data_IF_303771484599
#
_entry.id   IF_303771484599
#
_cell.length_a   1.000
_cell.length_b   1.000
_cell.length_c   1.000
_cell.angle_alpha   90.00
_cell.angle_beta   90.00
_cell.angle_gamma   90.00
#
_symmetry.space_group_name_H-M   'P 1'
#
loop_
_entity.id
_entity.type
_entity.pdbx_description
1 polymer ?
#
# COMPACT_ATOMS: atom_id res chain seq x y z
N UNK A 1 -25.62 13.49 25.17
CA UNK A 1 -24.33 13.19 24.85
C UNK A 1 -24.22 12.11 24.60
N UNK A 2 -24.53 11.41 25.18
CA UNK A 2 -25.01 9.48 24.76
C UNK A 2 -25.44 9.73 23.51
N UNK A 3 -26.31 10.06 22.99
CA UNK A 3 -26.88 9.60 21.57
C UNK A 3 -25.85 10.46 20.38
N UNK A 4 -24.82 11.43 20.70
CA UNK A 4 -23.84 11.46 19.39
C UNK A 4 -22.86 10.10 19.57
N UNK A 5 -22.00 9.68 20.96
CA UNK A 5 -21.69 9.05 20.68
C UNK A 5 -22.12 7.82 19.84
N UNK A 6 -23.40 7.64 20.68
CA UNK A 6 -23.83 6.42 19.51
C UNK A 6 -24.01 6.05 18.23
N UNK A 7 -24.61 7.68 18.18
CA UNK A 7 -24.27 7.92 16.31
C UNK A 7 -22.91 7.65 15.63
N UNK A 8 -22.32 8.36 16.08
CA UNK A 8 -20.64 8.28 16.17
C UNK A 8 -20.40 6.71 16.02
N UNK A 9 -20.43 5.80 17.30
CA UNK A 9 -20.21 4.40 17.08
C UNK A 9 -20.85 3.67 16.20
N UNK A 10 -22.54 4.13 15.82
CA UNK A 10 -22.84 3.81 14.29
C UNK A 10 -22.21 4.26 12.82
N UNK A 11 -21.84 5.36 12.95
CA UNK A 11 -21.17 5.75 11.61
C UNK A 11 -19.65 5.40 11.67
N UNK A 12 -19.35 5.01 12.75
CA UNK A 12 -17.59 4.61 12.90
C UNK A 12 -17.44 2.65 12.58
N UNK A 13 -18.38 2.30 12.84
CA UNK A 13 -19.18 0.60 13.05
C UNK A 13 -18.52 0.61 11.73
N UNK A 14 -17.43 -0.08 11.25
CA UNK A 14 -17.06 -0.82 10.35
C UNK A 14 -17.77 -2.14 10.77
N UNK A 15 -18.25 -3.04 10.24
CA UNK A 15 -18.20 -4.40 10.44
C UNK A 15 -17.16 -5.24 10.07
N UNK A 16 -16.39 -5.80 11.22
CA UNK A 16 -15.34 -6.73 10.91
C UNK A 16 -16.33 -8.17 10.11
N UNK A 17 -15.57 -8.40 9.13
CA UNK A 17 -15.93 -9.60 8.51
C UNK A 17 -15.98 -10.45 9.73
N UNK A 18 -16.74 -11.42 10.11
CA UNK A 18 -16.94 -12.54 11.14
C UNK A 18 -15.47 -13.23 10.59
N UNK A 19 -14.95 -13.69 11.57
CA UNK A 19 -14.18 -14.96 11.74
C UNK A 19 -14.62 -16.16 10.71
N UNK A 20 -14.09 -16.56 10.29
CA UNK A 20 -13.63 -18.31 9.62
C UNK A 20 -13.17 -18.21 8.34
N UNK A 21 -11.91 -18.30 8.03
CA UNK A 21 -11.49 -19.32 7.12
C UNK A 21 -10.44 -20.06 8.12
N UNK A 22 -10.86 -21.12 8.16
CA UNK A 22 -9.61 -22.23 8.40
C UNK A 22 -8.41 -22.71 7.51
N UNK A 23 -7.14 -21.81 7.71
CA UNK A 23 -6.08 -22.47 6.78
C UNK A 23 -5.53 -23.25 7.77
N UNK A 24 -6.01 -25.04 8.01
CA UNK A 24 -5.34 -25.56 8.37
C UNK A 24 -5.36 -26.62 6.85
N UNK A 25 -3.18 -26.54 6.68
CA UNK A 25 -3.19 -27.46 5.63
C UNK A 25 -3.65 -28.57 6.05
N UNK A 26 -4.36 -29.08 4.97
CA UNK A 26 -4.43 -30.79 5.21
C UNK A 26 -2.90 -31.61 3.83
N UNK A 27 -2.58 -32.19 4.78
CA UNK A 27 -1.71 -32.89 4.74
C UNK A 27 -2.06 -34.31 3.55
N UNK A 28 -1.87 -34.04 2.10
CA UNK A 28 -1.50 -35.45 1.83
C UNK A 28 -0.57 -36.39 1.84
N UNK A 29 -0.47 -37.40 2.67
CA UNK A 29 0.42 -38.31 2.70
C UNK A 29 0.56 -39.22 1.37
N UNK A 30 1.64 -38.75 0.42
CA UNK A 30 2.29 -39.41 -0.46
C UNK A 30 2.86 -41.12 0.18
N UNK A 31 1.40 -42.17 -0.44
CA UNK A 31 1.99 -43.82 -0.62
C UNK A 31 2.36 -44.23 -1.61
N UNK A 32 3.44 -45.00 -1.06
CA UNK A 32 4.61 -45.93 -2.53
C UNK A 32 4.34 -46.98 -2.91
N UNK A 33 3.64 -46.91 -3.75
CA UNK A 33 3.28 -48.18 -4.67
C UNK A 33 4.29 -48.26 -5.75
N UNK A 34 4.94 -49.29 -5.71
CA UNK A 34 5.92 -49.84 -6.88
C UNK A 34 5.13 -50.59 -7.72
N UNK A 35 5.25 -50.38 -8.64
CA UNK A 35 4.59 -51.27 -10.27
C UNK A 35 6.29 -51.29 -11.64
N UNK A 36 6.85 -52.22 -11.58
CA UNK A 36 7.67 -52.31 -12.51
C UNK A 36 7.30 -52.98 -13.75
N UNK A 37 6.96 -52.12 -14.87
CA UNK A 37 6.84 -52.90 -16.34
C UNK A 37 7.52 -51.95 -17.44
N UNK A 38 7.77 -53.16 -17.99
CA UNK A 38 8.81 -52.80 -19.28
C UNK A 38 8.80 -52.00 -20.50
N UNK A 39 9.77 -51.74 -21.10
CA UNK A 39 9.10 -51.04 -21.99
C UNK A 39 9.17 -51.91 -23.13
N UNK A 40 8.44 -51.20 -24.56
CA UNK A 40 8.60 -51.43 -26.00
C UNK A 40 7.74 -50.18 -26.91
N UNK A 41 8.79 -49.59 -27.51
CA UNK A 41 8.62 -48.75 -28.64
C UNK A 41 7.98 -49.00 -29.93
N UNK A 42 7.17 -48.54 -30.00
CA UNK A 42 7.26 -48.35 -31.80
C UNK A 42 7.35 -46.96 -32.50
N UNK A 43 8.33 -46.54 -33.02
CA UNK A 43 8.25 -45.18 -33.82
C UNK A 43 7.44 -45.59 -35.11
N UNK A 44 6.91 -43.94 -34.98
CA UNK A 44 5.78 -43.91 -36.35
C UNK A 44 5.26 -42.40 -36.61
N UNK A 45 6.24 -42.01 -37.95
CA UNK A 45 5.44 -40.93 -38.55
C UNK A 45 4.83 -39.15 -37.98
N UNK A 46 6.27 -38.28 -38.19
CA UNK A 46 6.25 -37.08 -39.09
C UNK A 46 4.57 -36.66 -38.96
N UNK A 47 4.42 -35.59 -38.49
CA UNK A 47 3.84 -34.17 -38.13
C UNK A 47 4.06 -33.11 -37.16
N UNK A 48 5.34 -31.88 -37.79
CA UNK A 48 5.76 -31.26 -37.09
C UNK A 48 5.29 -30.34 -38.00
N UNK A 49 3.78 -29.45 -37.51
CA UNK A 49 3.43 -28.15 -37.48
C UNK A 49 4.19 -27.10 -36.66
N UNK A 50 4.68 -26.49 -37.80
CA UNK A 50 5.16 -24.89 -36.76
C UNK A 50 4.54 -24.55 -35.44
N UNK A 51 5.31 -25.20 -34.30
CA UNK A 51 4.81 -24.05 -33.21
C UNK A 51 5.99 -23.09 -33.06
N UNK A 52 5.95 -22.31 -33.60
CA UNK A 52 7.07 -20.95 -33.19
C UNK A 52 7.32 -21.13 -31.84
N UNK A 53 8.23 -21.33 -30.94
CA UNK A 53 8.48 -21.54 -29.62
C UNK A 53 9.47 -19.83 -29.57
N UNK A 54 8.59 -18.94 -29.27
CA UNK A 54 9.06 -18.24 -29.03
C UNK A 54 10.16 -18.09 -27.89
N UNK A 55 11.53 -17.95 -28.25
CA UNK A 55 12.48 -17.51 -27.61
C UNK A 55 12.49 -17.26 -26.44
N UNK A 56 12.81 -17.45 -25.17
CA UNK A 56 12.81 -16.58 -23.69
C UNK A 56 13.72 -15.54 -24.44
N UNK A 57 12.92 -13.85 -23.83
CA UNK A 57 13.60 -13.14 -24.46
C UNK A 57 15.00 -13.32 -23.68
N UNK A 58 16.06 -12.66 -24.19
CA UNK A 58 17.56 -13.33 -23.23
C UNK A 58 17.50 -12.35 -22.08
N UNK A 59 17.82 -12.93 -20.66
CA UNK A 59 17.91 -12.13 -19.45
C UNK A 59 18.95 -10.95 -19.94
N UNK A 60 18.15 -9.46 -19.82
CA UNK A 60 19.13 -8.11 -19.73
C UNK A 60 19.66 -8.26 -18.66
N UNK A 61 20.98 -8.60 -18.84
CA UNK A 61 21.66 -9.10 -17.47
C UNK A 61 22.08 -7.40 -16.82
N UNK A 62 21.16 -6.78 -15.78
CA UNK A 62 21.57 -5.20 -15.26
C UNK A 62 19.61 -4.83 -14.99
N UNK A 63 19.69 -3.79 -14.42
CA UNK A 63 18.47 -3.46 -13.67
C UNK A 63 18.60 -2.00 -14.74
N UNK A 64 17.50 -1.56 -15.04
CA UNK A 64 15.92 -1.85 -14.49
C UNK A 64 15.52 -3.43 -15.31
N UNK A 65 15.03 -4.32 -15.47
CA UNK A 65 14.11 -5.22 -15.69
C UNK A 65 12.88 -5.42 -15.43
N UNK A 66 11.89 -6.26 -16.34
CA UNK A 66 10.74 -6.17 -16.50
C UNK A 66 9.86 -7.39 -16.52
N UNK A 67 9.39 -8.59 -16.16
CA UNK A 67 9.24 -9.86 -16.13
C UNK A 67 7.86 -9.84 -15.77
N UNK A 68 6.66 -10.81 -16.42
CA UNK A 68 5.61 -11.90 -16.26
C UNK A 68 5.60 -12.45 -15.54
N UNK A 69 4.47 -12.08 -14.31
CA UNK A 69 4.76 -13.17 -13.29
C UNK A 69 3.22 -14.30 -14.08
N UNK A 70 2.94 -15.19 -13.28
CA UNK A 70 1.93 -17.00 -13.74
C UNK A 70 0.68 -16.51 -13.03
N UNK A 71 0.42 -14.93 -12.26
CA UNK A 71 -0.55 -14.56 -12.03
C UNK A 71 -1.38 -13.41 -12.78
N UNK A 72 -0.48 -13.15 -13.69
CA UNK A 72 -1.38 -12.34 -14.80
C UNK A 72 -0.96 -10.92 -14.47
N UNK A 73 -0.13 -10.28 -13.79
CA UNK A 73 0.86 -9.23 -13.47
C UNK A 73 2.08 -9.08 -13.68
N UNK A 74 2.83 -7.60 -13.65
CA UNK A 74 4.02 -7.49 -13.99
C UNK A 74 4.79 -7.01 -13.14
N UNK A 75 5.75 -7.47 -12.92
CA UNK A 75 6.66 -7.27 -11.90
C UNK A 75 8.03 -6.46 -12.54
N UNK A 76 8.30 -5.25 -12.02
CA UNK A 76 9.88 -4.21 -12.76
C UNK A 76 10.64 -4.15 -11.19
N UNK A 77 12.09 -5.25 -11.75
CA UNK A 77 13.23 -4.86 -10.63
C UNK A 77 13.85 -3.90 -11.29
N UNK A 78 13.73 -2.62 -10.28
CA UNK A 78 14.68 -1.40 -10.53
C UNK A 78 15.93 -1.06 -10.07
N UNK A 79 15.92 -1.94 -9.24
CA UNK A 79 17.54 -2.02 -8.11
C UNK A 79 17.54 -3.48 -6.94
N UNK A 80 18.07 -4.05 -6.38
CA UNK A 80 18.36 -5.55 -5.85
C UNK A 80 17.31 -5.67 -4.96
N UNK A 81 17.22 -4.29 -4.67
CA UNK A 81 15.76 -4.41 -2.87
C UNK A 81 14.76 -3.64 -3.54
N UNK A 82 14.35 -3.09 -4.93
CA UNK A 82 13.18 -2.29 -5.35
C UNK A 82 12.49 -2.76 -6.20
N UNK A 83 11.26 -3.44 -6.00
CA UNK A 83 10.32 -3.91 -6.89
C UNK A 83 9.12 -3.75 -7.39
N UNK A 84 8.87 -2.65 -8.29
CA UNK A 84 7.24 -2.65 -8.94
C UNK A 84 6.45 -3.44 -9.49
N UNK A 85 5.00 -4.23 -8.68
CA UNK A 85 4.54 -4.99 -9.15
C UNK A 85 3.48 -3.76 -10.42
N UNK A 86 2.95 -4.42 -11.00
CA UNK A 86 1.59 -3.45 -11.97
C UNK A 86 1.06 -4.27 -12.53
N UNK A 87 -0.63 -4.20 -12.25
CA UNK A 87 -1.47 -4.78 -13.07
C UNK A 87 -1.96 -4.59 -14.44
N UNK A 88 -2.97 -4.72 -15.34
CA UNK A 88 -3.16 -4.30 -16.60
C UNK A 88 -4.03 -2.87 -16.33
N UNK A 89 -5.18 -3.43 -15.68
CA UNK A 89 -5.59 -1.74 -15.02
C UNK A 89 -4.84 -0.85 -14.41
N UNK A 90 -3.31 -1.08 -14.34
CA UNK A 90 -2.52 0.26 -13.42
C UNK A 90 -2.62 0.47 -12.31
N UNK A 91 -3.06 -1.00 -11.34
CA UNK A 91 -2.49 -0.76 -10.12
C UNK A 91 -1.22 -0.82 -9.59
N UNK A 92 -0.96 -0.07 -8.97
CA UNK A 92 1.26 0.11 -8.87
C UNK A 92 1.02 -0.75 -7.27
N UNK A 93 1.86 -1.44 -6.89
CA UNK A 93 2.36 -1.41 -5.63
C UNK A 93 4.49 -1.65 -5.88
N UNK A 94 4.86 -0.86 -4.65
CA UNK A 94 6.12 -0.76 -4.74
C UNK A 94 6.40 -1.33 -3.42
N UNK A 95 7.51 -2.25 -3.45
CA UNK A 95 8.15 -2.79 -2.34
C UNK A 95 9.98 -2.46 -2.57
N UNK A 96 10.09 -2.06 -1.00
CA UNK A 96 11.24 -1.10 -0.82
C UNK A 96 11.77 -2.33 0.08
N UNK A 97 12.44 -3.95 0.37
CA UNK A 97 12.76 -4.66 1.04
C UNK A 97 13.39 -4.30 2.02
N UNK A 98 12.93 -4.42 3.62
CA UNK A 98 13.10 -4.15 4.72
C UNK A 98 13.02 -2.44 5.35
N UNK A 99 12.76 -2.00 4.20
CA UNK A 99 12.38 -0.62 4.49
C UNK A 99 10.83 -0.05 4.56
N UNK A 100 10.02 -0.48 3.03
CA UNK A 100 8.13 -0.22 3.13
C UNK A 100 8.12 -0.63 1.57
N UNK A 101 6.25 -0.95 1.99
CA UNK A 101 5.70 -1.07 1.19
C UNK A 101 4.70 -0.14 0.62
N UNK A 102 4.24 0.61 -0.39
CA UNK A 102 3.34 1.37 -1.39
C UNK A 102 2.64 0.91 -2.16
N UNK A 103 1.06 1.09 -2.22
CA UNK A 103 0.22 0.72 -3.28
C UNK A 103 -0.33 2.05 -3.46
N UNK A 104 -0.87 2.35 -4.82
CA UNK A 104 -1.73 2.43 -5.16
C UNK A 104 -2.68 2.26 -5.70
N UNK A 105 -4.16 2.03 -5.66
CA UNK A 105 -5.20 1.75 -6.82
C UNK A 105 -5.50 2.17 -7.83
N UNK A 106 -6.37 1.88 -8.74
CA UNK A 106 -7.12 2.37 -10.11
C UNK A 106 -8.03 3.75 -9.29
N UNK A 107 -8.65 3.28 -8.67
CA UNK A 107 -9.77 4.11 -7.81
C UNK A 107 -8.62 5.14 -6.47
N UNK A 108 -7.70 5.41 -6.91
CA UNK A 108 -6.61 6.37 -6.17
C UNK A 108 -6.61 5.61 -4.67
N UNK A 109 -7.30 4.82 -4.11
CA UNK A 109 -6.98 3.94 -2.88
C UNK A 109 -5.53 3.84 -2.76
N UNK A 110 -5.32 4.35 -1.37
CA UNK A 110 -3.71 4.11 -1.12
C UNK A 110 -3.50 3.48 0.25
N UNK A 111 -2.46 2.19 0.21
CA UNK A 111 -1.57 1.94 1.58
C UNK A 111 -0.36 1.74 1.58
N UNK A 112 0.12 2.18 2.61
CA UNK A 112 1.36 2.29 3.29
C UNK A 112 1.82 1.73 3.85
N UNK A 113 2.91 0.49 4.56
CA UNK A 113 3.31 -0.20 5.27
C UNK A 113 5.04 0.32 5.30
N UNK A 114 5.47 0.65 6.36
CA UNK A 114 6.65 1.68 6.65
C UNK A 114 7.15 1.57 8.42
N UNK A 115 8.16 1.16 8.09
CA UNK A 115 8.79 0.57 9.78
C UNK A 115 8.15 1.67 10.94
N UNK A 116 8.47 3.11 10.29
CA UNK A 116 7.42 4.18 11.48
C UNK A 116 6.31 4.17 11.21
N UNK A 117 5.80 3.89 10.32
CA UNK A 117 4.08 4.49 10.14
C UNK A 117 3.40 3.62 8.95
N UNK A 118 2.30 2.85 9.19
CA UNK A 118 1.37 2.35 8.31
C UNK A 118 0.06 3.11 7.70
N UNK A 119 -0.67 3.14 6.70
CA UNK A 119 -1.70 3.82 6.48
C UNK A 119 -2.36 2.87 5.62
N UNK A 120 -3.38 2.79 5.80
CA UNK A 120 -4.80 1.95 5.06
C UNK A 120 -5.77 2.46 4.88
N UNK A 121 -5.95 2.66 3.35
CA UNK A 121 -7.37 3.31 2.74
C UNK A 121 -8.55 2.27 3.07
N UNK A 122 -9.65 2.38 3.33
CA UNK A 122 -10.85 1.57 3.06
C UNK A 122 -12.08 2.44 2.42
N UNK A 123 -13.65 2.03 1.81
CA UNK A 123 -13.40 2.41 1.11
C UNK A 123 -14.34 3.59 2.07
N UNK A 124 -14.84 3.63 3.40
CA UNK A 124 -15.29 4.80 4.20
C UNK A 124 -14.34 5.22 5.17
N UNK A 125 -12.67 5.04 5.01
CA UNK A 125 -11.85 5.29 6.45
C UNK A 125 -10.27 5.64 6.23
N UNK A 126 -9.85 6.17 6.50
CA UNK A 126 -7.99 6.30 6.08
C UNK A 126 -7.91 5.93 7.68
N UNK A 127 -7.03 4.71 7.77
CA UNK A 127 -6.57 4.57 9.52
C UNK A 127 -4.96 4.83 8.77
N UNK A 128 -4.76 5.45 9.94
CA UNK A 128 -3.17 5.48 9.80
C UNK A 128 -2.48 5.39 11.77
N UNK A 129 -1.40 4.61 11.32
CA UNK A 129 -0.72 4.37 12.92
C UNK A 129 1.00 4.84 12.13
N UNK A 130 1.38 5.96 13.42
CA UNK A 130 2.77 6.78 13.49
C UNK A 130 3.78 5.62 14.32
N UNK A 131 4.61 5.38 14.56
CA UNK A 131 5.33 4.82 15.14
C UNK A 131 6.66 5.47 16.20
N UNK A 132 6.81 7.00 16.17
CA UNK A 132 7.43 7.71 16.46
C UNK A 132 7.82 8.33 17.31
N UNK A 133 9.24 7.81 18.07
CA UNK A 133 9.48 7.67 19.40
C UNK A 133 9.23 6.67 20.42
N UNK A 134 8.78 6.73 21.34
CA UNK A 134 8.18 5.35 22.52
C UNK A 134 6.72 5.41 22.53
N UNK A 135 6.15 6.11 21.44
CA UNK A 135 4.77 6.47 21.83
C UNK A 135 3.76 6.16 20.17
N UNK A 136 3.03 5.04 20.41
CA UNK A 136 2.44 4.87 18.86
C UNK A 136 1.26 6.04 18.52
N UNK A 137 1.18 6.80 17.58
CA UNK A 137 0.04 7.68 17.68
C UNK A 137 -0.90 6.67 16.35
N UNK A 138 -2.45 7.41 16.73
CA UNK A 138 -3.42 6.27 15.85
C UNK A 138 -4.53 7.44 15.61
N UNK A 139 -4.63 7.40 14.40
CA UNK A 139 -5.80 8.70 13.35
C UNK A 139 -6.80 7.35 12.26
N UNK A 140 -7.57 7.88 12.65
CA UNK A 140 -8.99 7.15 12.04
C UNK A 140 -9.26 9.12 11.11
N UNK A 141 -9.30 8.79 9.89
CA UNK A 141 -9.86 9.55 8.91
C UNK A 141 -11.03 9.26 8.40
N UNK A 142 -12.34 9.47 8.61
CA UNK A 142 -13.88 9.16 8.06
C UNK A 142 -14.19 10.55 7.54
N UNK A 143 -15.44 10.40 7.36
CA UNK A 143 -16.20 11.44 6.42
C UNK A 143 -16.65 12.28 7.32
N UNK A 144 -17.54 11.85 8.70
CA UNK A 144 -17.73 13.10 9.34
C UNK A 144 -16.89 13.34 10.52
N UNK A 145 -15.49 13.33 10.28
CA UNK A 145 -14.49 13.46 11.47
C UNK A 145 -13.21 12.49 11.41
N UNK A 146 -12.63 13.07 12.62
CA UNK A 146 -11.11 12.67 12.65
C UNK A 146 -10.81 11.67 14.36
N UNK A 147 -10.88 10.44 14.31
CA UNK A 147 -10.85 9.98 15.40
C UNK A 147 -8.90 10.27 15.63
N UNK A 148 -8.73 9.90 16.89
CA UNK A 148 -7.32 10.13 16.92
C UNK A 148 -6.83 9.27 18.97
N UNK A 149 -6.16 8.24 18.82
CA UNK A 149 -5.38 8.03 19.69
C UNK A 149 -4.10 7.74 20.36
N UNK A 150 -3.18 7.76 21.56
CA UNK A 150 -2.08 7.90 21.76
C UNK A 150 -1.78 6.38 22.89
N UNK A 151 -0.72 6.09 22.77
CA UNK A 151 -0.25 4.52 23.83
C UNK A 151 -0.81 5.57 25.13
N UNK A 152 -0.20 6.73 25.53
CA UNK A 152 -0.37 6.92 27.14
C UNK A 152 -1.63 8.21 26.94
N UNK A 153 -2.06 8.04 26.08
CA UNK A 153 -3.68 8.44 26.48
C UNK A 153 -4.73 7.57 26.96
N UNK A 154 -5.80 8.08 28.19
CA UNK A 154 -6.58 7.22 28.99
C UNK A 154 -7.69 6.90 27.87
N UNK A 155 -8.16 7.79 26.84
CA UNK A 155 -9.18 7.92 26.21
C UNK A 155 -8.87 8.16 24.50
N UNK A 156 -9.20 7.92 23.46
CA UNK A 156 -9.31 8.32 22.15
C UNK A 156 -9.99 9.48 22.30
N UNK A 157 -9.68 10.33 21.34
CA UNK A 157 -10.64 11.63 20.93
C UNK A 157 -11.15 11.67 19.53
N UNK A 158 -12.38 12.48 19.21
CA UNK A 158 -13.12 12.66 18.25
C UNK A 158 -13.22 14.22 17.91
N UNK A 159 -12.48 14.70 16.65
CA UNK A 159 -12.60 15.83 16.18
C UNK A 159 -13.26 15.98 14.99
N UNK A 160 -14.20 17.12 15.22
CA UNK A 160 -15.47 17.28 13.72
C UNK A 160 -16.26 18.50 13.93
N UNK A 161 -16.01 19.03 12.88
CA UNK A 161 -17.18 20.11 13.04
C UNK A 161 -18.43 19.87 13.17
N UNK A 162 -19.18 18.86 12.32
CA UNK A 162 -20.28 18.45 12.76
C UNK A 162 -21.11 18.03 13.97
N UNK A 163 -20.12 17.59 14.45
CA UNK A 163 -20.75 16.87 15.70
C UNK A 163 -20.87 17.82 17.29
N UNK A 164 -20.31 18.80 17.26
CA UNK A 164 -20.22 19.19 18.43
C UNK A 164 -20.04 21.21 18.57
N UNK A 165 -20.65 21.72 18.94
CA UNK A 165 -20.94 22.97 19.37
C UNK A 165 -19.66 23.26 20.50
N UNK A 166 -18.68 23.98 20.28
CA UNK A 166 -16.77 24.02 21.28
C UNK A 166 -16.17 23.47 20.44
N UNK A 167 -15.22 23.37 21.28
CA UNK A 167 -13.76 22.60 21.47
C UNK A 167 -12.97 21.85 20.41
N UNK A 168 -14.41 20.91 20.09
CA UNK A 168 -14.25 19.78 18.96
C UNK A 168 -13.61 18.62 19.51
N UNK A 169 -13.19 18.44 20.41
CA UNK A 169 -12.54 17.19 21.00
C UNK A 169 -13.74 16.33 21.97
N UNK A 170 -14.09 15.43 21.85
CA UNK A 170 -14.80 14.61 22.80
C UNK A 170 -14.08 13.55 23.16
N UNK A 171 -14.01 12.86 24.53
CA UNK A 171 -13.30 11.39 24.34
C UNK A 171 -14.38 10.13 24.58
N UNK A 172 -13.87 9.36 23.66
CA UNK A 172 -14.89 8.30 22.98
C UNK A 172 -13.98 6.75 24.12
N UNK A 173 -15.04 6.07 24.33
CA UNK A 173 -14.18 5.02 25.26
C UNK A 173 -13.14 4.22 24.31
N UNK A 174 -12.10 3.55 24.54
CA UNK A 174 -10.80 3.17 23.26
C UNK A 174 -11.63 1.80 22.57
N UNK A 175 -11.98 2.47 21.29
CA UNK A 175 -11.95 1.16 20.33
C UNK A 175 -12.09 1.92 18.67
N UNK A 176 -11.30 1.07 17.65
CA UNK A 176 -10.74 -0.51 17.34
C UNK A 176 -9.69 0.46 15.94
N UNK A 177 -9.18 0.80 16.85
CA UNK A 177 -8.05 0.64 15.18
C UNK A 177 -7.79 -0.65 14.75
N UNK A 178 -7.76 -1.49 13.71
CA UNK A 178 -7.01 -2.54 13.31
C UNK A 178 -5.92 -2.64 13.60
N UNK A 179 -5.00 -4.14 13.65
CA UNK A 179 -3.96 -3.61 13.91
C UNK A 179 -2.98 -3.93 13.02
N UNK A 180 -1.99 -2.51 13.11
CA UNK A 180 -2.04 -1.69 11.61
C UNK A 180 -0.29 -2.48 11.14
N UNK A 181 -0.09 -3.50 11.80
CA UNK A 181 1.21 -4.10 11.65
C UNK A 181 1.64 -5.10 10.62
N UNK A 182 0.59 -5.37 9.71
CA UNK A 182 0.29 -6.20 8.59
C UNK A 182 0.72 -5.25 7.13
N UNK A 183 1.74 -5.96 6.45
CA UNK A 183 1.25 -5.56 5.27
C UNK A 183 0.03 -5.38 3.94
N UNK A 184 -0.37 -4.72 4.63
CA UNK A 184 -1.37 -4.39 3.76
C UNK A 184 -1.86 -3.94 2.33
N UNK A 185 -0.46 -3.43 2.01
CA UNK A 185 -0.35 -3.29 0.39
C UNK A 185 -0.33 -4.17 -0.31
N UNK A 186 -0.17 -5.65 -0.42
CA UNK A 186 -0.05 -6.98 -1.05
C UNK A 186 -1.45 -6.70 -1.49
N UNK A 187 -2.64 -6.90 0.01
CA UNK A 187 -4.02 -7.21 -0.14
C UNK A 187 -4.72 -6.07 -0.86
N UNK A 188 -4.13 -4.95 -0.53
CA UNK A 188 -5.03 -3.70 -1.86
C UNK A 188 -4.46 -3.95 -3.18
N UNK A 189 -3.55 -4.15 -3.22
CA UNK A 189 -2.71 -4.82 -4.82
C UNK A 189 -3.91 -5.43 -5.95
N UNK A 190 -3.86 -6.44 -4.97
CA UNK A 190 -4.44 -7.63 -5.85
C UNK A 190 -6.72 -7.30 -5.60
N UNK A 191 -6.65 -6.38 -4.19
CA UNK A 191 -8.21 -6.33 -4.54
C UNK A 191 -8.64 -5.26 -5.41
N UNK A 192 -7.82 -4.67 -5.87
CA UNK A 192 -7.62 -3.24 -6.66
C UNK A 192 -7.56 -4.02 -8.36
N UNK A 193 -6.15 -4.86 -8.42
CA UNK A 193 -5.70 -5.29 -10.01
C UNK A 193 -6.33 -6.04 -10.95
N UNK A 194 -6.77 -6.10 -12.19
CA UNK A 194 -7.30 -6.92 -13.24
C UNK A 194 -5.98 -8.10 -13.05
N UNK A 195 -6.08 -9.29 -12.58
CA UNK A 195 -5.05 -10.41 -12.50
C UNK A 195 -5.86 -11.86 -12.47
N UNK A 196 -4.86 -12.62 -13.29
CA UNK A 196 -5.76 -13.82 -13.22
C UNK A 196 -5.01 -14.10 -14.83
N UNK A 197 -4.87 -15.81 -15.16
CA UNK A 197 -4.03 -16.14 -16.35
C UNK A 197 -4.68 -15.55 -17.64
N UNK A 198 -6.43 -14.89 -17.82
CA UNK A 198 -6.83 -14.55 -18.90
C UNK A 198 -6.09 -13.47 -19.12
N UNK A 199 -5.18 -12.79 -18.29
CA UNK A 199 -4.63 -11.23 -18.31
C UNK A 199 -3.10 -11.47 -19.11
N UNK A 200 -2.74 -13.27 -18.84
CA UNK A 200 -1.07 -13.00 -19.51
C UNK A 200 -0.76 -12.90 -20.61
N UNK A 201 -1.27 -13.08 -21.47
CA UNK A 201 -1.90 -12.29 -23.39
C UNK A 201 -1.65 -11.03 -23.24
N UNK A 202 -2.08 -10.29 -21.97
CA UNK A 202 -2.17 -8.91 -22.25
C UNK A 202 -0.68 -8.53 -21.62
N UNK A 203 -0.42 -8.67 -20.72
CA UNK A 203 0.69 -8.70 -19.98
C UNK A 203 1.73 -8.79 -20.57
N UNK A 204 2.01 -10.12 -21.48
CA UNK A 204 2.80 -10.18 -22.45
C UNK A 204 3.20 -9.26 -23.48
N UNK A 205 2.23 -8.65 -23.76
CA UNK A 205 2.10 -7.46 -24.77
C UNK A 205 2.56 -6.17 -24.02
N UNK A 206 2.47 -5.88 -23.00
CA UNK A 206 2.69 -5.13 -22.23
C UNK A 206 4.24 -4.75 -22.37
N UNK A 207 4.54 -6.05 -21.60
CA UNK A 207 6.22 -6.41 -21.13
C UNK A 207 6.97 -6.22 -22.65
N UNK A 208 6.00 -6.36 -23.33
CA UNK A 208 7.03 -6.51 -24.82
C UNK A 208 7.27 -5.26 -25.61
N UNK A 209 6.02 -4.32 -24.90
CA UNK A 209 6.20 -3.21 -25.55
C UNK A 209 6.88 -1.87 -24.82
N UNK A 210 7.20 -2.04 -23.28
CA UNK A 210 7.91 -1.63 -22.60
C UNK A 210 9.30 -0.88 -22.79
N UNK A 211 9.37 0.43 -22.48
CA UNK A 211 10.71 1.48 -23.09
C UNK A 211 11.48 1.25 -21.94
N UNK A 212 13.15 1.18 -21.70
CA UNK A 212 14.24 1.53 -21.21
C UNK A 212 14.85 2.58 -21.78
N UNK A 213 15.17 3.59 -20.63
CA UNK A 213 16.13 4.36 -21.13
C UNK A 213 16.96 4.80 -20.02
N UNK A 214 18.36 4.93 -20.69
CA UNK A 214 19.69 5.47 -19.98
C UNK A 214 19.84 6.96 -20.09
N UNK A 215 19.68 8.16 -19.53
CA UNK A 215 19.45 9.23 -19.94
C UNK A 215 20.98 9.87 -19.05
N UNK A 216 21.69 9.95 -19.45
CA UNK A 216 22.84 10.48 -18.64
C UNK A 216 22.84 9.85 -17.40
N UNK A 217 22.84 9.90 -15.98
CA UNK A 217 23.13 9.40 -15.04
C UNK A 217 21.43 8.93 -14.34
N UNK A 218 20.36 8.51 -15.24
CA UNK A 218 18.94 9.11 -14.74
C UNK A 218 18.50 7.57 -15.86
N UNK A 219 18.11 6.42 -15.30
CA UNK A 219 17.08 5.45 -15.91
C UNK A 219 16.09 5.78 -15.59
N UNK A 220 15.40 5.13 -16.95
CA UNK A 220 13.83 5.81 -17.61
C UNK A 220 13.04 4.54 -17.51
N UNK A 221 12.30 3.84 -16.96
CA UNK A 221 11.22 3.13 -17.82
C UNK A 221 9.48 3.48 -17.87
N UNK A 222 9.40 3.21 -19.17
CA UNK A 222 7.60 3.37 -19.66
C UNK A 222 7.08 1.91 -20.36
N UNK A 223 6.36 2.10 -19.10
CA UNK A 223 5.69 0.73 -19.33
C UNK A 223 3.79 1.17 -19.44
N UNK A 224 3.26 0.36 -19.91
CA UNK A 224 1.34 0.56 -19.60
C UNK A 224 1.51 2.21 -19.10
N UNK A 225 1.87 3.06 -19.55
CA UNK A 225 1.47 4.43 -19.54
C UNK A 225 1.69 4.93 -18.06
N UNK A 226 2.36 3.93 -17.02
CA UNK A 226 3.31 4.62 -15.98
C UNK A 226 4.83 4.52 -16.57
N UNK A 227 5.12 5.74 -16.01
CA UNK A 227 6.64 6.65 -15.59
C UNK A 227 7.30 6.12 -15.10
N UNK A 228 8.43 5.86 -14.64
CA UNK A 228 9.55 5.28 -13.95
C UNK A 228 10.83 5.75 -13.87
N UNK A 229 11.15 6.95 -13.19
CA UNK A 229 12.32 8.01 -13.01
C UNK A 229 13.55 7.77 -12.15
N UNK A 230 14.42 6.41 -12.13
CA UNK A 230 15.51 6.65 -10.71
C UNK A 230 16.59 7.36 -11.43
N UNK A 231 16.53 8.41 -9.81
CA UNK A 231 17.76 9.51 -10.17
C UNK A 231 19.52 8.66 -9.97
N UNK A 232 19.77 10.06 -9.93
CA UNK A 232 21.53 9.39 -9.87
C UNK A 232 21.64 8.89 -8.07
N UNK A 233 20.94 9.55 -7.34
CA UNK A 233 20.93 9.33 -5.75
C UNK A 233 20.41 7.98 -5.53
N UNK A 234 19.74 7.29 -6.66
CA UNK A 234 19.26 5.83 -6.02
C UNK A 234 17.51 6.51 -6.19
N UNK A 235 17.13 7.52 -5.64
CA UNK A 235 15.55 8.07 -5.59
C UNK A 235 15.12 7.73 -7.12
N UNK A 236 13.16 7.19 -6.64
CA UNK A 236 12.84 6.77 -7.34
C UNK A 236 11.33 7.72 -7.30
N UNK A 237 10.93 8.03 -8.86
CA UNK A 237 9.52 8.49 -8.84
C UNK A 237 8.52 7.77 -9.97
N UNK A 238 7.71 7.60 -9.28
CA UNK A 238 6.33 6.65 -10.51
C UNK A 238 5.51 7.68 -10.71
N UNK A 239 5.04 7.78 -11.55
CA UNK A 239 3.76 8.70 -12.21
C UNK A 239 2.84 7.83 -13.34
N UNK A 240 1.65 8.00 -12.73
CA UNK A 240 0.48 7.33 -13.22
C UNK A 240 -0.55 7.85 -13.66
N UNK A 241 -0.81 8.78 -14.59
CA UNK A 241 -2.04 9.96 -14.94
C UNK A 241 -1.90 10.61 -13.95
N UNK A 242 -2.81 10.87 -12.85
CA UNK A 242 -2.87 12.24 -11.68
C UNK A 242 -2.30 11.48 -10.39
N UNK A 243 -0.99 10.63 -10.43
CA UNK A 243 -1.07 9.70 -8.97
C UNK A 243 0.57 9.54 -9.32
N UNK A 244 1.08 9.87 -8.32
CA UNK A 244 2.48 9.92 -7.71
C UNK A 244 3.29 8.96 -6.89
N UNK A 245 4.12 8.51 -7.01
CA UNK A 245 5.13 8.17 -5.87
C UNK A 245 6.02 8.40 -5.62
N UNK A 246 6.92 8.88 -5.15
CA UNK A 246 7.83 9.05 -4.41
C UNK A 246 8.79 8.55 -3.09
N UNK A 247 10.08 7.62 -3.73
CA UNK A 247 10.28 6.95 -2.61
C UNK A 247 12.04 7.41 -2.73
N UNK A 248 13.09 7.29 -1.34
CA UNK A 248 14.09 7.32 -1.71
C UNK A 248 14.92 5.58 -0.84
N UNK A 249 14.79 4.89 -1.16
CA UNK A 249 15.85 3.85 -0.59
C UNK A 249 16.10 3.63 0.11
N UNK A 250 17.54 4.42 0.14
CA UNK A 250 18.67 4.21 1.33
C UNK A 250 18.08 4.91 2.40
N UNK A 251 16.70 5.88 2.35
CA UNK A 251 17.05 6.65 3.71
C UNK A 251 15.40 6.21 4.18
N UNK A 252 14.68 5.38 3.26
CA UNK A 252 13.45 4.97 3.99
C UNK A 252 12.35 5.93 3.44
N UNK A 253 12.65 7.36 3.14
CA UNK A 253 11.62 7.88 2.51
C UNK A 253 10.37 7.64 1.68
N UNK A 254 9.13 8.07 1.82
CA UNK A 254 8.09 7.90 0.85
C UNK A 254 6.92 8.24 0.74
N UNK A 255 6.51 9.00 -0.26
CA UNK A 255 5.33 9.86 -0.58
C UNK A 255 4.20 9.12 -1.62
N UNK A 256 3.31 9.30 -0.90
CA UNK A 256 2.20 8.45 -2.47
C UNK A 256 0.99 9.78 -2.42
N UNK A 257 0.93 9.77 -3.39
CA UNK A 257 -0.23 11.23 -3.85
C UNK A 257 -1.07 10.52 -4.88
N UNK A 258 -2.04 11.15 -4.74
CA UNK A 258 -3.31 11.00 -5.74
C UNK A 258 -4.34 12.50 -5.63
N UNK A 259 -5.17 12.59 -6.71
CA UNK A 259 -6.17 13.78 -6.50
C UNK A 259 -7.04 13.86 -4.63
N UNK A 260 -6.70 12.76 -4.29
CA UNK A 260 -7.61 12.47 -2.85
C UNK A 260 -6.78 12.10 -1.80
N UNK A 261 -5.88 12.26 -2.05
CA UNK A 261 -5.04 11.53 -0.57
C UNK A 261 -3.62 11.92 -1.13
N UNK A 262 -2.80 12.65 0.34
CA UNK A 262 -1.18 12.69 0.28
C UNK A 262 -0.62 12.18 1.23
N UNK A 263 -0.15 10.95 1.15
CA UNK A 263 0.66 10.61 2.57
C UNK A 263 2.20 10.61 2.33
N UNK A 264 2.98 10.85 3.32
CA UNK A 264 4.45 10.50 3.62
C UNK A 264 4.68 10.71 4.52
N UNK A 265 5.87 9.95 4.51
CA UNK A 265 6.75 9.02 5.64
C UNK A 265 8.19 9.38 5.42
N UNK A 266 8.96 10.59 6.25
CA UNK A 266 10.51 10.74 6.01
C UNK A 266 11.39 9.54 6.74
N UNK A 267 12.48 9.48 7.28
CA UNK A 267 13.17 8.80 8.10
C UNK A 267 13.49 8.99 9.07
N UNK A 268 13.17 10.61 9.67
CA UNK A 268 12.80 10.69 10.70
C UNK A 268 11.95 10.79 11.32
N UNK A 269 10.55 9.79 11.20
CA UNK A 269 9.73 9.50 11.74
C UNK A 269 8.58 10.44 11.41
N UNK A 270 8.98 12.04 10.86
CA UNK A 270 7.88 12.63 10.21
C UNK A 270 6.93 11.97 9.40
N UNK A 271 5.78 11.90 9.83
CA UNK A 271 4.94 11.06 9.03
C UNK A 271 3.37 12.21 8.87
N UNK A 272 3.13 12.16 7.43
CA UNK A 272 1.28 13.17 7.41
C UNK A 272 0.31 12.52 6.59
N UNK A 273 -0.58 12.86 6.49
CA UNK A 273 -1.94 12.43 5.87
C UNK A 273 -2.28 13.52 5.41
N UNK A 274 -3.16 13.66 4.23
CA UNK A 274 -4.24 14.76 3.19
C UNK A 274 -4.99 14.07 3.04
N UNK A 275 -6.73 14.70 3.07
CA UNK A 275 -7.64 13.69 2.90
C UNK A 275 -8.23 15.03 2.25
N UNK A 276 -8.35 15.93 1.31
CA UNK A 276 -9.25 17.05 1.10
C UNK A 276 -8.98 18.26 2.28
N UNK A 277 -9.50 18.77 3.35
CA UNK A 277 -9.18 19.57 3.74
C UNK A 277 -8.56 19.09 5.39
N UNK A 278 -9.07 17.53 5.51
CA UNK A 278 -8.71 16.96 6.69
C UNK A 278 -6.70 16.44 7.23
N UNK A 279 -6.28 17.04 7.66
CA UNK A 279 -4.64 17.03 7.99
C UNK A 279 -3.94 16.04 9.13
N UNK A 280 -3.13 15.36 8.75
CA UNK A 280 -2.65 14.65 10.17
C UNK A 280 -1.04 14.63 9.99
N UNK A 281 -0.80 15.22 11.01
CA UNK A 281 0.86 15.32 10.86
C UNK A 281 1.55 14.54 12.21
N UNK A 282 2.42 13.60 12.02
CA UNK A 282 3.06 12.89 13.62
C UNK A 282 4.73 13.74 13.22
N UNK A 283 5.06 13.28 14.56
CA UNK A 283 6.48 13.21 14.88
C UNK A 283 6.74 12.86 16.11
N UNK A 284 8.63 13.02 16.66
CA UNK A 284 8.08 12.65 18.17
C UNK A 284 7.95 13.52 18.79
N UNK A 285 7.97 14.85 18.60
CA UNK A 285 7.42 15.78 19.55
C UNK A 285 4.95 16.01 19.66
N UNK A 286 4.92 15.16 19.11
CA UNK A 286 3.78 14.82 19.32
C UNK A 286 2.80 14.46 17.65
N UNK A 287 1.28 14.70 17.59
CA UNK A 287 0.39 14.56 16.74
C UNK A 287 -0.28 16.06 16.53
N UNK A 288 -0.37 16.34 15.13
CA UNK A 288 -1.10 17.39 15.04
C UNK A 288 -2.25 16.84 13.90
N UNK A 289 -3.68 17.45 14.76
CA UNK A 289 -5.01 16.84 13.73
C UNK A 289 -5.78 18.24 13.16
N UNK A 290 -6.19 18.21 12.04
CA UNK A 290 -6.64 19.47 11.92
C UNK A 290 -7.65 18.45 10.66
N UNK A 291 -9.61 19.14 11.12
CA UNK A 291 -10.69 18.59 10.27
C UNK A 291 -10.72 19.54 8.56
N UNK A 292 -10.53 20.81 9.03
CA UNK A 292 -10.32 21.80 7.87
C UNK A 292 -10.92 22.77 8.02
N UNK A 293 -11.51 22.77 9.33
CA UNK A 293 -11.58 24.20 10.51
C UNK A 293 -11.11 24.07 11.96
N UNK A 294 -11.04 23.05 12.42
CA UNK A 294 -10.17 22.89 13.56
C UNK A 294 -9.08 22.36 13.81
N UNK A 295 -8.28 22.44 14.70
CA UNK A 295 -6.74 22.30 14.88
C UNK A 295 -6.81 21.83 16.38
N UNK A 296 -6.30 20.12 16.30
CA UNK A 296 -5.81 20.30 17.88
C UNK A 296 -4.07 19.35 17.65
N UNK A 297 -3.48 19.65 18.45
CA UNK A 297 -1.91 19.54 18.95
C UNK A 297 -2.35 18.35 20.41
N UNK A 298 -1.48 17.57 20.31
CA UNK A 298 -0.78 16.87 21.49
C UNK A 298 -0.10 16.37 21.61
N UNK A 299 0.86 16.91 22.11
CA UNK A 299 2.03 16.29 22.83
C UNK A 299 2.53 14.75 22.62
N UNK A 300 3.79 14.50 22.80
CA UNK A 300 4.59 13.61 22.84
C UNK A 300 4.02 12.72 24.38
N UNK A 301 3.59 13.67 25.32
CA UNK A 301 3.74 13.29 27.21
C UNK A 301 1.53 13.04 26.95
N UNK A 302 1.04 13.14 25.95
CA UNK A 302 -0.49 13.23 25.73
C UNK A 302 -1.19 14.45 26.46
N UNK A 303 -0.34 15.55 26.13
CA UNK A 303 -1.15 17.13 27.17
C UNK A 303 -1.72 17.60 25.58
N UNK A 304 -3.06 17.93 25.51
CA UNK A 304 -3.21 18.63 24.79
C UNK A 304 -2.57 20.04 24.41
N UNK A 305 -2.21 20.47 23.58
CA UNK A 305 -1.71 21.46 23.52
C UNK A 305 -2.58 22.64 22.07
N UNK A 306 -3.39 23.34 22.52
CA UNK A 306 -3.91 24.44 21.86
C UNK A 306 -5.57 23.51 21.09
N UNK A 307 -6.09 24.38 21.69
CA UNK A 307 -7.74 23.76 21.22
C UNK A 307 -8.02 25.64 21.00
N UNK A 308 -8.04 25.76 19.19
CA UNK A 308 -7.87 27.34 19.20
C UNK A 308 -10.04 27.02 18.23
N UNK A 309 -10.39 27.81 18.69
CA UNK A 309 -11.99 27.98 18.57
C UNK A 309 -11.96 28.96 17.12
#
# INVERSE_FOLDING_TARGET
MTDIIEELQSKFALSLPARNVDLTPQSSTYDNGKQQQRATTPQSANNRKNSTISKPLAPCTGYPSAFLNNCGTMSIFLEPNVVVDISVNRVIRVTCFGKFSATIGNDYNVSLSHELASVYQTDNCIYAAFRVGDVEKQVMIGESGIVLSMDNLEESYVLSKTLLKGNGLVPVQRRFFPPMKFDFTLKQFYTAANYGERYLPVCHKIVTRAHFTNIGNKKIVVINGIHIRVTQNGSVEITSQNRLMRFAPLTGDVQVKTPIIDVAVDASGKGSVIKGKKRVHASTSGLVVADGERVISIDAAGNVINSAT
#
